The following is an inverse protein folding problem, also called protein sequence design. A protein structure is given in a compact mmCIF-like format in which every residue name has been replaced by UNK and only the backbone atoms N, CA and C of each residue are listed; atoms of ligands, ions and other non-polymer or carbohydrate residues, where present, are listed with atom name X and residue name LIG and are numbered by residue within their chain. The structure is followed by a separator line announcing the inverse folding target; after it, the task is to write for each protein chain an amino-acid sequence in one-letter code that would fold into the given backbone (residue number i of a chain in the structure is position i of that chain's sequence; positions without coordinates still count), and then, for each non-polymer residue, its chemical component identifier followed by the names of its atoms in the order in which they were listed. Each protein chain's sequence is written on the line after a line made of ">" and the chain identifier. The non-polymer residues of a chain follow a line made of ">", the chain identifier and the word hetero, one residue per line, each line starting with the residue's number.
data_IF_009589437243
#
_entry.id   IF_009589437243
#
_cell.length_a   1.000
_cell.length_b   1.000
_cell.length_c   1.000
_cell.angle_alpha   90.00
_cell.angle_beta   90.00
_cell.angle_gamma   90.00
#
_symmetry.space_group_name_H-M   'P 1'
#
loop_
_entity.id
_entity.type
_entity.pdbx_description
1 polymer ?
#
# COMPACT_ATOMS: atom_id res chain seq x y z
N UNK A 1 -1.76 8.71 20.59
CA UNK A 1 -0.44 8.23 21.49
C UNK A 1 0.13 8.64 22.64
N UNK A 2 0.31 9.96 22.24
CA UNK A 2 0.94 10.74 23.33
C UNK A 2 -0.47 11.46 24.21
N UNK A 3 -1.39 11.54 23.38
CA UNK A 3 -2.66 11.94 24.12
C UNK A 3 -2.83 10.52 25.28
N UNK A 4 -2.25 9.29 24.67
CA UNK A 4 -2.61 8.11 25.69
C UNK A 4 -1.89 8.26 26.71
N UNK A 5 -0.60 8.49 26.77
CA UNK A 5 0.57 8.33 28.12
C UNK A 5 0.37 9.56 28.71
N UNK A 6 -0.16 10.87 28.23
CA UNK A 6 -0.67 12.42 28.59
C UNK A 6 -1.93 11.91 29.63
N UNK A 7 -2.75 10.91 28.96
CA UNK A 7 -3.78 10.76 30.30
C UNK A 7 -3.69 9.14 31.23
N UNK A 8 -2.71 8.85 30.87
CA UNK A 8 -2.62 7.25 31.36
C UNK A 8 -3.07 6.49 30.80
N UNK A 9 -3.87 6.56 29.81
CA UNK A 9 -4.78 5.68 28.79
C UNK A 9 -3.97 4.26 28.24
N UNK A 10 -4.55 3.13 29.32
CA UNK A 10 -4.16 2.01 28.65
C UNK A 10 -4.87 1.24 28.03
N UNK A 11 -5.62 0.85 27.56
CA UNK A 11 -6.50 0.55 27.02
C UNK A 11 -8.01 1.48 26.51
N UNK A 12 -8.59 1.17 25.46
CA UNK A 12 -10.21 1.31 25.27
C UNK A 12 -11.06 0.15 24.93
N UNK A 13 -11.65 0.08 25.58
CA UNK A 13 -12.74 -0.63 25.83
C UNK A 13 -14.04 -0.15 25.50
N UNK A 14 -14.81 -0.59 23.95
CA UNK A 14 -15.77 -0.27 23.18
C UNK A 14 -17.23 -0.95 24.37
N UNK A 15 -18.27 -0.69 24.50
CA UNK A 15 -19.16 -1.07 25.01
C UNK A 15 -20.68 -0.67 25.01
N UNK A 16 -22.01 -1.81 25.12
CA UNK A 16 -23.00 -0.91 23.96
C UNK A 16 -23.88 -2.12 24.05
N UNK A 17 -25.40 -2.05 23.83
CA UNK A 17 -26.33 -2.67 23.68
C UNK A 17 -26.84 -2.97 22.40
N UNK A 18 -25.80 -3.02 21.18
CA UNK A 18 -25.77 -3.38 19.91
C UNK A 18 -25.94 -4.98 19.70
N UNK A 19 -27.31 -4.97 19.12
CA UNK A 19 -27.52 -6.56 18.80
C UNK A 19 -27.41 -6.51 17.65
N UNK A 20 -26.30 -7.31 17.27
CA UNK A 20 -26.53 -7.57 15.07
C UNK A 20 -26.97 -9.11 15.08
N UNK A 21 -27.74 -9.29 15.91
CA UNK A 21 -28.73 -10.41 15.16
C UNK A 21 -29.19 -10.17 13.27
N UNK A 22 -29.67 -9.52 13.34
CA UNK A 22 -30.29 -8.80 11.82
C UNK A 22 -28.90 -8.80 11.08
N UNK A 23 -28.07 -8.69 11.52
CA UNK A 23 -26.41 -8.64 10.71
C UNK A 23 -25.99 -10.08 10.40
N UNK A 24 -26.49 -11.16 11.33
CA UNK A 24 -25.73 -12.16 11.51
C UNK A 24 -26.85 -13.00 10.91
N UNK A 25 -27.83 -12.89 10.40
CA UNK A 25 -29.15 -13.86 9.35
C UNK A 25 -28.29 -14.30 8.47
N UNK A 26 -27.39 -15.76 8.58
CA UNK A 26 -26.55 -16.07 7.32
C UNK A 26 -27.83 -16.79 6.50
N UNK A 27 -28.88 -16.25 6.85
CA UNK A 27 -29.90 -17.28 6.00
C UNK A 27 -29.78 -15.97 4.33
N UNK A 28 -30.25 -14.74 4.84
CA UNK A 28 -30.16 -13.46 4.27
C UNK A 28 -29.06 -13.18 2.92
N UNK A 29 -27.98 -13.45 3.93
CA UNK A 29 -26.28 -13.59 3.45
C UNK A 29 -25.77 -14.57 2.38
N UNK A 30 -26.41 -16.06 2.44
CA UNK A 30 -26.34 -16.87 2.00
C UNK A 30 -26.94 -17.12 0.56
N UNK A 31 -28.78 -16.47 0.67
CA UNK A 31 -29.55 -16.33 -0.29
C UNK A 31 -28.79 -15.33 -1.38
N UNK A 32 -28.36 -14.09 -1.10
CA UNK A 32 -27.92 -13.34 -1.93
C UNK A 32 -26.34 -13.56 -2.48
N UNK A 33 -25.51 -14.25 -1.77
CA UNK A 33 -24.34 -15.06 -2.54
C UNK A 33 -24.52 -16.05 -3.54
N UNK A 34 -25.96 -16.83 -3.38
CA UNK A 34 -26.09 -18.09 -3.82
C UNK A 34 -26.68 -17.60 -5.22
N UNK A 35 -27.92 -16.16 -4.96
CA UNK A 35 -27.89 -15.30 -6.11
C UNK A 35 -27.11 -14.90 -7.06
N UNK A 36 -26.03 -13.98 -6.52
CA UNK A 36 -24.60 -13.52 -7.28
C UNK A 36 -24.08 -14.40 -7.64
N UNK A 37 -23.32 -15.32 -7.32
CA UNK A 37 -22.19 -16.27 -7.53
C UNK A 37 -22.44 -17.87 -7.21
N UNK A 38 -24.03 -17.77 -7.44
CA UNK A 38 -24.16 -19.33 -7.31
C UNK A 38 -23.23 -20.35 -6.75
N UNK A 39 -22.88 -19.88 -5.16
CA UNK A 39 -22.02 -20.07 -4.23
C UNK A 39 -22.95 -19.82 -2.98
N UNK A 40 -22.51 -20.83 -1.79
CA UNK A 40 -22.99 -20.27 -0.42
C UNK A 40 -21.81 -19.37 0.25
N UNK A 41 -21.93 -18.72 1.09
CA UNK A 41 -21.28 -17.63 1.80
C UNK A 41 -20.08 -18.65 2.18
N UNK A 42 -20.04 -19.52 2.69
CA UNK A 42 -18.83 -20.39 3.53
C UNK A 42 -18.08 -20.46 2.34
N UNK A 43 -18.38 -21.14 0.85
CA UNK A 43 -17.78 -21.33 -0.19
C UNK A 43 -17.10 -20.13 -0.65
N UNK A 44 -17.75 -18.98 -0.77
CA UNK A 44 -16.82 -18.15 -1.04
C UNK A 44 -15.85 -17.50 -0.43
N UNK A 45 -15.70 -17.59 0.69
CA UNK A 45 -15.48 -17.20 2.06
C UNK A 45 -13.83 -18.13 1.86
N UNK A 46 -13.97 -19.97 1.63
CA UNK A 46 -13.34 -20.71 1.78
C UNK A 46 -12.20 -20.53 0.49
N UNK A 47 -12.68 -19.89 -0.76
CA UNK A 47 -12.38 -19.72 -2.11
C UNK A 47 -11.21 -18.22 -1.97
N UNK A 48 -11.92 -17.82 -1.24
CA UNK A 48 -11.23 -16.37 -0.60
C UNK A 48 -9.91 -16.58 0.15
N UNK A 49 -10.06 -17.26 1.80
CA UNK A 49 -9.14 -17.66 1.82
C UNK A 49 -7.86 -18.43 1.49
N UNK A 50 -8.47 -19.42 0.54
CA UNK A 50 -7.18 -20.09 0.23
C UNK A 50 -6.20 -19.97 -1.46
N UNK A 51 -6.53 -18.42 -1.37
CA UNK A 51 -5.85 -17.34 -2.40
C UNK A 51 -4.82 -17.13 -2.06
N UNK A 52 -4.70 -16.69 -0.63
CA UNK A 52 -3.19 -16.22 -0.21
C UNK A 52 -2.95 -16.74 0.52
N UNK A 53 -3.46 -18.19 1.26
CA UNK A 53 -2.70 -18.51 1.54
C UNK A 53 -1.16 -19.94 1.18
N UNK A 54 -1.49 -19.64 0.17
CA UNK A 54 0.05 -20.76 -0.37
C UNK A 54 -0.61 -20.90 -2.52
N UNK A 55 -0.07 -20.16 -3.09
CA UNK A 55 -0.24 -20.37 -4.51
C UNK A 55 1.15 -21.39 -5.11
N UNK A 56 0.94 -22.54 -5.43
CA UNK A 56 2.22 -23.41 -5.92
C UNK A 56 2.21 -22.69 -7.03
N UNK A 57 1.83 -22.56 -8.19
CA UNK A 57 2.23 -21.59 -9.24
C UNK A 57 3.31 -20.72 -9.05
N UNK A 58 3.17 -19.94 -7.89
CA UNK A 58 4.07 -19.16 -7.61
C UNK A 58 5.46 -19.22 -6.52
N UNK A 59 5.26 -20.47 -6.25
CA UNK A 59 5.44 -20.79 -4.77
C UNK A 59 6.01 -20.11 -3.65
N UNK A 60 4.80 -19.12 -3.52
CA UNK A 60 4.47 -18.11 -2.60
C UNK A 60 3.21 -18.16 -1.89
N UNK A 61 2.84 -17.08 -1.07
CA UNK A 61 1.94 -17.05 -0.47
C UNK A 61 1.83 -15.47 0.12
N UNK A 62 0.57 -15.28 0.74
CA UNK A 62 0.43 -14.02 1.44
C UNK A 62 -0.11 -13.03 0.47
N UNK A 63 -0.82 -11.69 1.03
CA UNK A 63 -0.63 -10.98 0.02
C UNK A 63 -0.04 -10.37 -0.77
N UNK A 64 1.60 -10.12 -0.22
CA UNK A 64 2.55 -10.04 -0.38
C UNK A 64 3.16 -10.71 -1.68
N UNK A 65 3.07 -12.31 -1.24
CA UNK A 65 3.69 -12.85 -2.34
C UNK A 65 3.18 -12.88 -3.56
N UNK A 66 1.73 -13.05 -3.60
CA UNK A 66 0.90 -13.25 -4.95
C UNK A 66 1.01 -12.09 -5.70
N UNK A 67 0.95 -11.07 -4.84
CA UNK A 67 0.82 -9.75 -5.12
C UNK A 67 2.16 -9.58 -6.32
N UNK A 68 2.94 -9.62 -5.49
CA UNK A 68 4.40 -8.85 -6.22
C UNK A 68 4.81 -9.95 -7.59
N UNK A 69 4.45 -11.30 -7.58
CA UNK A 69 4.47 -12.26 -8.56
C UNK A 69 3.91 -12.01 -9.75
N UNK A 70 2.73 -11.45 -9.60
CA UNK A 70 1.21 -11.29 -10.80
C UNK A 70 1.54 -9.76 -11.06
N UNK A 71 2.82 -9.00 -10.45
CA UNK A 71 2.60 -7.52 -11.03
C UNK A 71 2.98 -7.17 -13.10
N UNK A 72 3.96 -8.00 -13.02
CA UNK A 72 4.16 -7.93 -14.53
C UNK A 72 4.88 -6.37 -15.23
N UNK A 73 4.60 -6.21 -16.18
CA UNK A 73 4.81 -5.02 -16.47
C UNK A 73 4.11 -3.72 -15.49
N UNK A 74 2.97 -4.30 -14.74
CA UNK A 74 2.70 -3.47 -14.12
C UNK A 74 3.10 -2.90 -12.71
N UNK A 75 4.22 -2.92 -12.43
CA UNK A 75 4.73 -2.41 -11.80
C UNK A 75 5.01 -1.00 -11.14
N UNK A 76 4.55 -0.46 -10.10
CA UNK A 76 4.57 0.66 -9.95
C UNK A 76 5.42 1.28 -9.04
N UNK A 77 6.87 2.22 -9.32
CA UNK A 77 7.82 1.92 -8.65
C UNK A 77 8.11 3.89 -8.77
N UNK A 78 9.44 4.34 -7.83
CA UNK A 78 9.82 5.75 -8.05
C UNK A 78 8.83 7.03 -8.53
N UNK A 79 8.09 6.66 -7.21
CA UNK A 79 6.62 8.19 -7.13
C UNK A 79 5.41 7.75 -8.33
N UNK A 80 5.52 6.67 -9.16
CA UNK A 80 4.83 6.83 -10.22
C UNK A 80 5.54 6.83 -11.45
N UNK A 81 6.61 7.12 -11.42
CA UNK A 81 7.47 7.28 -12.57
C UNK A 81 7.40 6.34 -13.78
N UNK A 82 7.53 4.70 -12.90
CA UNK A 82 7.45 3.88 -13.54
C UNK A 82 6.18 3.81 -14.86
N UNK A 83 5.43 4.25 -15.00
CA UNK A 83 3.90 4.37 -15.55
C UNK A 83 4.35 4.79 -17.05
N UNK A 84 5.45 6.05 -16.82
CA UNK A 84 6.34 6.71 -18.02
C UNK A 84 7.06 6.00 -18.92
N UNK A 85 7.16 5.22 -18.14
CA UNK A 85 8.62 3.79 -18.43
C UNK A 85 8.32 3.15 -19.57
N UNK A 86 8.87 2.54 -20.89
CA UNK A 86 8.74 1.34 -21.77
C UNK A 86 7.85 0.22 -20.77
N UNK A 87 7.44 -0.66 -21.26
CA UNK A 87 6.83 -2.17 -21.26
C UNK A 87 7.75 -2.99 -20.36
N UNK A 88 9.28 -2.85 -21.45
CA UNK A 88 10.58 -3.44 -21.71
C UNK A 88 11.11 -3.07 -20.36
N UNK A 89 11.53 -1.78 -20.07
CA UNK A 89 12.01 -1.14 -18.80
C UNK A 89 10.96 -1.41 -17.33
N UNK A 90 9.30 -1.05 -17.34
CA UNK A 90 8.84 -2.31 -16.43
C UNK A 90 8.74 -3.48 -16.20
N UNK A 91 9.07 -4.37 -17.31
CA UNK A 91 9.43 -6.03 -17.09
C UNK A 91 10.74 -5.68 -16.21
N UNK A 92 11.64 -5.26 -17.01
CA UNK A 92 13.03 -5.29 -16.51
C UNK A 92 12.92 -5.07 -14.76
N UNK A 93 12.44 -3.81 -14.49
CA UNK A 93 12.14 -3.81 -12.81
C UNK A 93 11.51 -5.03 -12.31
N UNK A 94 10.37 -5.78 -12.86
CA UNK A 94 9.15 -6.71 -12.18
C UNK A 94 10.76 -8.06 -12.00
N UNK A 95 11.51 -8.18 -12.85
CA UNK A 95 12.10 -9.35 -13.13
C UNK A 95 13.39 -9.40 -12.44
N UNK A 96 14.21 -8.07 -12.20
CA UNK A 96 15.58 -8.22 -11.91
C UNK A 96 14.97 -7.78 -10.18
N UNK A 97 14.12 -6.95 -10.20
CA UNK A 97 14.38 -5.93 -8.48
C UNK A 97 13.28 -6.82 -7.84
N UNK A 98 12.10 -7.23 -8.10
CA UNK A 98 11.01 -7.73 -7.84
C UNK A 98 10.97 -9.14 -7.49
N UNK A 99 11.01 -9.93 -8.67
CA UNK A 99 11.34 -11.52 -9.18
C UNK A 99 12.30 -12.07 -8.37
N UNK A 100 13.40 -11.75 -8.65
CA UNK A 100 15.06 -12.45 -8.80
C UNK A 100 15.63 -11.82 -7.27
N UNK A 101 15.18 -10.83 -6.50
CA UNK A 101 15.41 -9.94 -5.39
C UNK A 101 14.26 -9.93 -4.22
N UNK A 102 13.71 -8.97 -4.01
CA UNK A 102 12.43 -8.66 -3.06
C UNK A 102 11.81 -9.97 -2.71
N UNK A 103 11.20 -10.46 -4.27
CA UNK A 103 10.11 -11.63 -3.33
C UNK A 103 11.11 -12.57 -3.33
N UNK A 104 12.07 -13.12 -3.74
CA UNK A 104 12.95 -14.41 -3.42
C UNK A 104 13.55 -14.15 -2.06
N UNK A 105 14.18 -12.97 -1.43
CA UNK A 105 14.17 -12.29 0.25
C UNK A 105 13.10 -13.09 0.57
N UNK A 106 11.36 -12.60 0.57
CA UNK A 106 10.47 -13.11 1.23
C UNK A 106 10.26 -14.19 0.95
N UNK A 107 10.30 -15.19 0.02
CA UNK A 107 10.34 -16.80 0.05
C UNK A 107 10.70 -17.12 1.55
N UNK A 108 12.46 -16.83 0.79
CA UNK A 108 13.42 -17.57 1.60
C UNK A 108 13.55 -16.96 3.35
N UNK A 109 12.90 -15.57 3.44
CA UNK A 109 13.31 -15.43 5.03
C UNK A 109 11.93 -15.73 5.79
N UNK A 110 10.59 -15.71 4.83
CA UNK A 110 9.08 -15.90 5.50
C UNK A 110 8.59 -17.36 4.83
N UNK A 111 8.53 -17.46 3.68
CA UNK A 111 7.56 -18.34 3.29
C UNK A 111 8.12 -19.61 3.46
N UNK A 112 9.51 -19.98 3.19
CA UNK A 112 10.50 -21.27 3.23
C UNK A 112 10.84 -21.84 4.66
N UNK A 113 10.20 -20.93 5.88
CA UNK A 113 10.91 -21.20 7.11
C UNK A 113 9.93 -21.45 7.73
N UNK A 114 8.27 -22.01 7.13
CA UNK A 114 7.64 -22.12 7.95
C UNK A 114 7.19 -21.90 9.47
N UNK A 115 7.91 -20.66 9.65
CA UNK A 115 7.80 -20.46 10.95
C UNK A 115 6.57 -19.37 10.79
N UNK A 116 5.77 -19.13 9.95
CA UNK A 116 4.79 -18.28 9.96
C UNK A 116 3.92 -18.42 11.36
N UNK A 117 3.26 -17.67 12.03
CA UNK A 117 2.17 -17.12 12.51
C UNK A 117 1.10 -16.37 12.06
N UNK A 118 -0.12 -16.67 12.47
CA UNK A 118 -1.30 -15.76 12.03
C UNK A 118 -0.87 -14.51 12.55
N UNK A 119 -1.71 -13.63 11.97
CA UNK A 119 -2.03 -12.20 12.07
C UNK A 119 -2.30 -11.18 13.08
N UNK A 120 -2.66 -12.59 14.40
CA UNK A 120 -3.73 -12.67 14.87
C UNK A 120 -5.03 -12.08 14.78
N UNK A 121 -5.61 -11.84 13.64
CA UNK A 121 -6.73 -11.81 13.56
C UNK A 121 -7.57 -13.43 12.99
N UNK A 122 -9.14 -13.42 13.97
CA UNK A 122 -9.45 -15.02 13.77
C UNK A 122 -10.09 -14.94 12.69
N UNK A 123 -9.39 -15.54 11.53
CA UNK A 123 -9.07 -15.95 10.10
C UNK A 123 -8.67 -16.93 9.77
N UNK A 124 -8.66 -17.92 9.12
CA UNK A 124 -8.57 -19.01 8.27
C UNK A 124 -7.51 -18.36 7.09
N UNK A 125 -6.95 -17.52 6.42
CA UNK A 125 -6.66 -16.98 5.36
C UNK A 125 -5.19 -16.72 5.50
N UNK A 126 -4.89 -16.80 6.46
CA UNK A 126 -3.05 -16.51 6.65
C UNK A 126 -2.59 -15.35 5.50
N UNK A 127 -3.33 -14.57 5.07
CA UNK A 127 -2.94 -13.46 4.13
C UNK A 127 -2.11 -12.75 4.50
N UNK A 128 -1.59 -12.49 5.76
CA UNK A 128 -0.65 -11.65 6.22
C UNK A 128 0.56 -12.68 6.51
N UNK A 129 1.59 -12.52 6.34
CA UNK A 129 2.79 -13.60 7.05
C UNK A 129 3.41 -12.98 7.76
N UNK A 130 4.12 -13.47 8.85
CA UNK A 130 4.65 -13.07 10.21
C UNK A 130 5.89 -13.19 9.71
N UNK A 131 7.32 -12.01 9.86
CA UNK A 131 8.18 -12.62 10.07
C UNK A 131 8.95 -12.18 11.48
N UNK A 132 8.80 -12.66 12.47
CA UNK A 132 9.04 -12.40 14.05
C UNK A 132 8.01 -11.71 14.16
N UNK A 133 8.47 -10.47 14.43
CA UNK A 133 7.83 -9.19 14.76
C UNK A 133 6.65 -8.39 13.69
N UNK A 134 7.48 -8.86 12.17
CA UNK A 134 7.32 -8.02 11.24
C UNK A 134 6.27 -8.65 10.34
N UNK A 135 4.89 -7.56 10.29
CA UNK A 135 3.46 -8.34 9.42
C UNK A 135 4.14 -7.99 7.67
N UNK A 136 4.38 -8.80 6.99
CA UNK A 136 4.55 -9.05 5.67
C UNK A 136 3.57 -8.69 5.40
N UNK A 137 2.69 -7.79 4.46
CA UNK A 137 1.68 -7.15 4.07
C UNK A 137 1.73 -6.46 2.54
N UNK A 138 1.29 -7.14 1.62
CA UNK A 138 1.53 -5.67 0.33
C UNK A 138 1.60 -4.50 0.08
N UNK A 139 0.67 -3.75 0.74
CA UNK A 139 0.40 -2.16 0.45
C UNK A 139 1.68 -2.21 0.92
N UNK A 140 1.61 -1.88 2.19
CA UNK A 140 2.86 -1.18 3.21
C UNK A 140 4.43 -1.23 2.70
N UNK A 141 4.14 -2.37 2.12
CA UNK A 141 5.75 -3.30 1.83
C UNK A 141 6.08 -2.76 0.19
N UNK A 142 4.87 -2.56 -0.72
CA UNK A 142 4.72 -1.27 -2.34
C UNK A 142 4.91 -0.11 -1.56
N UNK A 143 4.49 0.70 -1.04
CA UNK A 143 4.62 2.13 -0.61
C UNK A 143 5.54 2.37 -0.07
N UNK A 144 6.60 1.53 0.87
CA UNK A 144 7.65 1.88 1.41
C UNK A 144 8.74 1.21 0.33
N UNK A 145 8.17 0.03 -0.55
CA UNK A 145 8.82 -0.48 -0.84
C UNK A 145 9.33 0.10 -3.02
N UNK A 146 9.01 -0.77 -3.21
CA UNK A 146 9.26 0.36 -5.14
C UNK A 146 8.91 1.35 -5.07
N UNK A 147 7.77 1.93 -4.51
CA UNK A 147 7.28 3.41 -4.80
C UNK A 147 8.37 4.26 -4.20
N UNK A 148 9.13 4.04 -3.03
CA UNK A 148 10.03 4.58 -2.95
C UNK A 148 11.43 4.68 -3.55
N UNK A 149 11.49 3.41 -4.46
CA UNK A 149 12.70 2.51 -4.99
C UNK A 149 13.70 2.13 -4.10
N UNK A 150 12.82 1.37 -3.29
CA UNK A 150 13.03 0.44 -2.53
C UNK A 150 12.96 -0.69 -2.60
N UNK A 151 13.59 -1.87 -3.76
CA UNK A 151 13.71 -2.80 -3.75
C UNK A 151 14.67 -4.28 -3.01
N UNK A 152 14.99 -3.99 -1.80
CA UNK A 152 15.61 -5.03 -0.73
C UNK A 152 14.09 -4.79 0.28
N UNK A 153 13.92 -6.11 0.46
CA UNK A 153 12.92 -6.30 1.86
C UNK A 153 13.05 -5.36 3.14
N UNK A 154 14.09 -5.96 3.64
CA UNK A 154 14.85 -5.47 4.95
C UNK A 154 14.73 -3.88 4.88
N UNK A 155 15.30 -2.99 3.88
CA UNK A 155 15.42 -1.79 4.16
C UNK A 155 13.54 -1.84 4.28
N UNK A 156 12.57 -1.73 3.25
CA UNK A 156 11.27 -1.67 3.37
C UNK A 156 10.66 -2.09 4.49
N UNK A 157 11.87 -2.84 5.24
CA UNK A 157 11.01 -3.67 6.59
C UNK A 157 11.39 -2.65 7.58
N UNK A 158 12.61 -2.32 7.44
CA UNK A 158 13.36 -0.90 8.17
C UNK A 158 11.72 0.43 8.21
N UNK A 159 11.46 0.79 7.16
CA UNK A 159 10.76 1.99 6.74
C UNK A 159 9.24 1.85 7.83
N UNK A 160 9.10 0.38 6.93
CA UNK A 160 7.65 -0.13 7.77
C UNK A 160 7.43 0.11 9.30
N UNK A 161 8.48 -0.65 9.77
CA UNK A 161 8.76 -0.54 11.49
C UNK A 161 8.71 0.67 12.32
N UNK A 162 9.58 1.56 11.11
CA UNK A 162 9.76 2.94 11.95
C UNK A 162 8.20 3.97 11.43
N UNK A 163 7.94 3.53 10.54
CA UNK A 163 6.35 4.38 10.50
C UNK A 163 5.23 3.55 11.37
N UNK A 164 5.35 2.51 12.08
CA UNK A 164 4.15 1.90 12.79
C UNK A 164 4.84 2.64 14.21
N UNK A 165 6.16 2.42 14.69
CA UNK A 165 6.76 3.09 15.63
C UNK A 165 6.09 4.38 16.01
N UNK A 166 6.02 5.07 14.85
CA UNK A 166 6.06 6.53 14.96
C UNK A 166 4.28 6.84 15.22
N UNK A 167 3.40 5.73 14.51
CA UNK A 167 2.08 5.77 14.90
C UNK A 167 1.39 6.32 13.49
N UNK A 168 2.10 6.08 12.63
CA UNK A 168 1.72 6.98 10.85
C UNK A 168 1.01 5.17 10.35
N UNK A 169 0.23 5.32 9.37
CA UNK A 169 -0.46 4.76 8.29
C UNK A 169 0.82 4.82 7.19
N UNK A 170 1.45 3.06 6.99
CA UNK A 170 2.58 3.17 6.36
C UNK A 170 2.24 3.44 4.59
N UNK A 171 1.01 2.71 4.73
CA UNK A 171 0.49 3.28 3.13
C UNK A 171 0.54 4.61 2.61
N UNK A 172 -0.24 5.08 3.94
CA UNK A 172 -0.70 6.61 3.41
C UNK A 172 0.83 7.72 3.39
N UNK A 173 1.59 7.46 4.17
CA UNK A 173 2.95 8.09 4.61
C UNK A 173 3.95 7.97 3.27
N UNK A 174 4.23 6.38 2.81
CA UNK A 174 5.20 5.82 1.98
C UNK A 174 4.78 6.61 0.84
N UNK A 175 3.24 7.27 0.03
CA UNK A 175 3.22 8.38 -0.81
C UNK A 175 3.64 9.02 -0.50
N UNK A 176 3.59 10.19 0.76
CA UNK A 176 4.39 11.10 0.82
C UNK A 176 5.55 11.10 1.10
N UNK A 177 6.35 10.26 1.65
CA UNK A 177 8.21 10.19 1.07
C UNK A 177 8.54 9.90 -0.31
N UNK A 178 7.56 8.79 -0.74
CA UNK A 178 7.89 9.05 -2.26
C UNK A 178 7.81 9.98 -2.94
N UNK A 179 6.70 10.78 -2.59
CA UNK A 179 6.60 12.48 -3.25
C UNK A 179 7.51 13.20 -2.86
N UNK A 180 7.82 12.90 -1.60
CA UNK A 180 8.96 14.38 -0.95
C UNK A 180 10.50 14.06 -1.78
N UNK A 181 10.41 12.64 -1.74
CA UNK A 181 11.88 12.31 -2.74
C UNK A 181 11.93 12.42 -4.04
N UNK A 182 10.35 12.38 -5.01
CA UNK A 182 10.83 12.79 -6.27
C UNK A 182 11.29 14.07 -6.50
N UNK A 183 10.39 15.03 -5.59
CA UNK A 183 10.36 16.31 -5.28
C UNK A 183 12.03 16.95 -5.07
N UNK A 184 13.26 16.10 -4.62
CA UNK A 184 14.71 15.93 -4.34
C UNK A 184 15.35 15.58 -5.18
N UNK A 185 14.59 14.44 -6.37
CA UNK A 185 15.33 13.97 -8.11
C UNK A 185 15.25 15.31 -8.48
N UNK A 186 13.77 15.93 -8.78
CA UNK A 186 13.61 16.90 -9.87
C UNK A 186 14.45 18.31 -9.06
N UNK A 187 15.34 18.28 -8.07
CA UNK A 187 15.51 19.32 -7.15
C UNK A 187 14.50 20.79 -7.23
N UNK A 188 13.12 20.46 -6.88
CA UNK A 188 12.57 21.13 -6.29
C UNK A 188 12.34 21.41 -5.18
N UNK A 189 13.14 21.03 -4.44
CA UNK A 189 13.22 21.26 -3.03
C UNK A 189 14.88 20.94 -2.81
N UNK A 190 15.79 20.89 -1.95
CA UNK A 190 17.06 20.79 -1.26
C UNK A 190 17.05 19.78 -0.32
N UNK A 191 17.91 18.53 -0.17
CA UNK A 191 18.08 17.91 0.82
C UNK A 191 17.70 18.73 2.35
N UNK A 192 18.53 20.17 2.38
CA UNK A 192 18.78 21.08 3.89
C UNK A 192 17.47 21.12 4.10
N UNK A 193 16.45 21.71 3.06
CA UNK A 193 15.20 22.49 3.25
C UNK A 193 14.27 21.01 3.50
N UNK A 194 14.57 19.75 3.69
CA UNK A 194 13.86 18.42 4.43
C UNK A 194 14.60 18.10 5.06
N UNK A 195 15.76 18.56 5.66
CA UNK A 195 16.18 18.22 6.73
C UNK A 195 16.73 16.82 6.98
N UNK A 196 17.28 16.49 5.12
CA UNK A 196 17.95 15.05 4.78
C UNK A 196 19.50 15.63 4.36
N UNK A 197 19.96 13.90 4.14
CA UNK A 197 21.51 14.39 3.43
C UNK A 197 21.99 14.17 2.23
N UNK A 198 20.65 13.50 1.48
CA UNK A 198 20.80 13.18 0.10
C UNK A 198 20.04 12.90 -0.47
N UNK A 199 19.65 12.54 -2.12
CA UNK A 199 19.20 12.99 -3.14
C UNK A 199 18.95 10.96 -3.64
N UNK A 200 17.94 10.59 -3.77
CA UNK A 200 17.17 9.11 -3.32
C UNK A 200 17.36 8.90 -5.10
N UNK A 201 18.47 8.10 -5.35
CA UNK A 201 18.10 7.29 -6.80
C UNK A 201 16.61 6.25 -7.24
N UNK A 202 15.98 7.42 -8.27
CA UNK A 202 15.24 6.81 -9.10
C UNK A 202 15.51 6.98 -10.39
N UNK A 203 16.67 6.09 -10.88
CA UNK A 203 17.02 5.65 -12.23
C UNK A 203 17.03 4.02 -12.06
N UNK A 204 16.59 4.12 -12.95
CA UNK A 204 16.75 1.72 -13.62
C UNK A 204 18.48 1.84 -13.83
N UNK A 205 18.63 2.97 -14.46
CA UNK A 205 20.38 2.17 -14.76
C UNK A 205 21.23 2.31 -13.75
N UNK A 206 21.91 1.17 -13.68
CA UNK A 206 23.06 1.02 -13.14
C UNK A 206 22.51 0.71 -11.53
N UNK A 207 21.46 0.46 -11.37
CA UNK A 207 20.39 0.21 -10.11
C UNK A 207 21.36 -0.64 -9.12
N UNK A 208 21.81 -0.79 -8.12
CA UNK A 208 22.68 -1.55 -7.59
C UNK A 208 21.51 -2.03 -6.26
N UNK A 209 20.93 -3.52 -6.65
CA UNK A 209 19.57 -3.51 -5.86
C UNK A 209 19.57 -3.36 -4.23
N UNK A 210 20.49 -3.78 -3.48
CA UNK A 210 20.89 -3.55 -2.44
C UNK A 210 21.49 -2.15 -1.81
N UNK A 211 22.38 -1.95 -2.26
CA UNK A 211 22.98 -0.24 -1.86
C UNK A 211 22.02 0.89 -2.39
N UNK A 212 21.74 0.92 -3.57
CA UNK A 212 20.86 1.76 -3.74
C UNK A 212 18.89 1.83 -3.06
N UNK A 213 18.66 0.91 -2.97
CA UNK A 213 17.40 0.36 -1.85
C UNK A 213 18.08 1.23 -0.40
N UNK A 214 19.12 0.61 0.19
CA UNK A 214 19.41 1.21 1.49
C UNK A 214 19.29 2.62 1.56
N UNK A 215 20.19 3.06 0.28
CA UNK A 215 20.20 4.21 0.00
C UNK A 215 19.24 5.07 0.33
N UNK A 216 18.22 4.66 -0.14
CA UNK A 216 16.84 5.31 -0.22
C UNK A 216 16.27 5.34 1.05
N UNK A 217 16.16 4.50 1.32
CA UNK A 217 15.44 3.62 2.66
C UNK A 217 15.83 4.83 3.39
N UNK A 218 17.80 4.98 3.78
CA UNK A 218 17.95 5.89 4.84
C UNK A 218 17.11 7.36 4.98
N UNK A 219 17.22 8.06 3.10
CA UNK A 219 16.71 9.13 3.37
C UNK A 219 14.92 9.03 3.57
N UNK A 220 14.39 8.27 3.52
CA UNK A 220 13.24 7.82 3.90
C UNK A 220 13.00 7.69 5.63
N UNK A 221 13.37 7.29 5.95
CA UNK A 221 14.20 7.10 7.86
C UNK A 221 13.93 7.95 8.07
N UNK A 222 15.05 9.24 7.51
CA UNK A 222 15.40 10.71 8.00
C UNK A 222 13.93 11.63 7.72
N UNK A 223 13.33 11.20 6.72
CA UNK A 223 11.71 12.14 6.56
C UNK A 223 10.80 11.84 7.58
N UNK A 224 10.74 10.26 7.47
CA UNK A 224 9.68 9.95 8.22
C UNK A 224 10.04 10.50 10.19
N UNK A 225 11.45 10.56 10.65
CA UNK A 225 11.81 11.08 11.95
C UNK A 225 11.89 12.56 11.84
N UNK A 226 11.89 13.38 10.56
CA UNK A 226 11.53 15.18 10.39
C UNK A 226 10.10 14.79 10.46
N UNK A 227 8.64 14.64 9.82
CA UNK A 227 7.68 14.44 10.00
C UNK A 227 7.15 14.59 11.63
N UNK A 228 8.02 14.12 12.48
CA UNK A 228 7.65 14.16 14.23
C UNK A 228 8.42 15.10 15.08
N UNK A 229 9.31 15.85 14.62
CA UNK A 229 10.03 16.54 14.75
C UNK A 229 9.55 17.83 15.18
N UNK A 230 9.44 18.14 16.42
CA UNK A 230 8.98 19.79 16.69
C UNK A 230 9.75 20.54 15.59
N UNK A 231 8.99 21.88 15.19
CA UNK A 231 9.44 22.91 13.99
C UNK A 231 10.76 22.13 12.89
N UNK A 232 10.12 21.25 12.44
CA UNK A 232 10.39 20.68 11.51
C UNK A 232 9.69 21.34 10.08
N UNK A 233 10.22 21.58 8.97
CA UNK A 233 9.88 21.91 7.61
C UNK A 233 8.84 20.83 7.48
N UNK A 234 8.69 19.62 7.84
CA UNK A 234 7.47 18.69 7.27
C UNK A 234 6.42 18.55 8.49
N UNK A 235 5.81 19.74 7.79
CA UNK A 235 4.30 19.97 8.86
C UNK A 235 3.55 19.45 8.40
N UNK A 236 2.76 17.90 8.83
CA UNK A 236 1.69 17.04 8.57
C UNK A 236 0.16 17.24 9.84
N UNK A 237 0.52 18.41 10.46
CA UNK A 237 -0.35 17.96 11.27
C UNK A 237 -1.90 18.61 10.87
N UNK A 238 -2.03 19.07 9.50
CA UNK A 238 -3.39 19.29 8.95
C UNK A 238 -3.31 18.86 7.91
N UNK A 239 -2.10 17.31 7.59
CA UNK A 239 -2.60 16.71 6.63
C UNK A 239 -1.47 16.87 5.07
N UNK A 240 -1.50 15.93 4.67
CA UNK A 240 -0.17 16.15 3.39
C UNK A 240 -1.21 16.64 2.13
N UNK A 241 -2.21 17.04 1.96
CA UNK A 241 -2.79 17.80 1.31
C UNK A 241 -2.34 19.52 1.89
N UNK A 242 -2.48 19.65 2.30
CA UNK A 242 -2.24 21.35 3.46
C UNK A 242 -1.13 21.72 3.22
N UNK A 243 -0.32 20.59 3.78
CA UNK A 243 1.32 20.72 3.06
C UNK A 243 1.35 20.74 2.08
N UNK A 244 0.84 19.89 0.93
CA UNK A 244 1.65 20.03 -0.08
C UNK A 244 1.49 21.27 -0.75
N UNK A 245 -0.34 21.75 -0.59
CA UNK A 245 -0.89 23.05 -1.23
C UNK A 245 0.21 24.55 -0.61
N UNK A 246 0.61 24.15 0.80
CA UNK A 246 1.53 25.36 0.79
C UNK A 246 3.45 25.21 0.44
N UNK A 247 3.74 23.61 0.47
CA UNK A 247 4.83 23.87 -0.63
C UNK A 247 4.69 24.30 -1.56
N UNK A 248 3.72 24.14 -2.10
CA UNK A 248 3.78 24.23 -3.92
C UNK A 248 3.16 26.19 -4.45
N UNK A 249 2.96 26.98 -3.00
CA UNK A 249 2.83 28.25 -2.93
C UNK A 249 4.68 28.72 -2.95
N UNK A 250 5.20 28.48 -1.85
CA UNK A 250 6.35 28.38 -1.96
C UNK A 250 7.50 28.26 -3.54
N UNK A 251 7.20 26.44 -3.78
CA UNK A 251 8.06 26.05 -4.64
C UNK A 251 7.67 25.96 -6.26
N UNK A 252 6.75 26.53 -6.21
CA UNK A 252 6.02 26.36 -7.04
C UNK A 252 4.76 25.03 -7.39
N UNK A 253 4.38 24.88 -9.08
CA UNK A 253 3.11 24.16 -9.09
C UNK A 253 3.51 23.28 -9.07
N UNK A 254 5.00 22.58 -10.12
CA UNK A 254 5.20 21.35 -10.15
C UNK A 254 5.51 20.19 -8.96
N UNK A 255 5.71 20.99 -7.68
CA UNK A 255 5.28 20.32 -6.32
C UNK A 255 4.53 19.50 -6.41
N UNK A 256 3.23 20.20 -6.58
CA UNK A 256 1.90 19.43 -6.87
C UNK A 256 1.43 18.39 -7.84
N UNK A 257 2.03 18.59 -9.21
CA UNK A 257 1.99 18.00 -10.56
C UNK A 257 2.79 16.54 -9.91
N UNK A 258 3.63 16.38 -9.15
CA UNK A 258 4.30 15.51 -8.50
C UNK A 258 3.62 14.68 -7.22
N UNK A 259 2.65 15.41 -6.80
CA UNK A 259 1.94 15.10 -5.74
C UNK A 259 0.80 13.99 -5.95
N UNK A 260 1.02 13.18 -6.47
CA UNK A 260 0.06 11.82 -6.81
C UNK A 260 -1.23 11.69 -5.67
N UNK A 261 -2.10 11.94 -5.75
CA UNK A 261 -3.66 11.66 -5.28
C UNK A 261 -4.79 11.46 -6.25
N UNK A 262 -6.16 10.69 -5.42
CA UNK A 262 -7.26 11.16 -6.17
C UNK A 262 -8.24 12.09 -5.20
N UNK A 263 -9.20 12.79 -6.19
CA UNK A 263 -9.96 13.53 -5.74
C UNK A 263 -10.91 12.85 -4.90
N UNK A 264 -11.12 13.32 -3.58
CA UNK A 264 -12.45 12.41 -2.68
C UNK A 264 -13.11 13.88 -2.39
N UNK A 265 -14.28 13.29 -2.76
CA UNK A 265 -15.57 14.72 -2.09
C UNK A 265 -15.43 15.73 -2.28
N UNK A 266 -15.46 16.53 -1.82
CA UNK A 266 -15.75 18.32 -1.54
C UNK A 266 -14.17 18.70 -1.10
N UNK A 267 -13.60 18.79 -1.97
CA UNK A 267 -12.15 19.39 -1.86
C UNK A 267 -11.39 18.32 -1.09
N UNK A 268 -11.32 17.06 -1.08
CA UNK A 268 -11.09 16.07 -0.40
C UNK A 268 -9.72 15.61 -1.40
N UNK A 269 -8.34 15.10 -1.11
CA UNK A 269 -7.60 14.28 -1.39
C UNK A 269 -7.19 12.94 -0.72
N UNK A 270 -6.87 12.57 -1.68
CA UNK A 270 -6.43 10.59 -1.13
C UNK A 270 -5.30 10.32 -1.42
N UNK A 271 -4.35 10.07 -1.05
CA UNK A 271 -2.92 9.76 -1.80
C UNK A 271 -3.56 8.00 -2.28
N UNK A 272 -3.23 7.89 -4.01
CA UNK A 272 -3.87 6.96 -4.62
C UNK A 272 -3.66 5.48 -3.88
N UNK A 273 -2.40 5.08 -3.21
CA UNK A 273 -1.97 3.89 -2.27
C UNK A 273 -2.79 3.85 -0.82
N UNK A 274 -3.68 4.91 -1.07
CA UNK A 274 -4.66 4.54 0.39
C UNK A 274 -5.50 3.52 -0.51
N UNK A 275 -5.84 2.11 -0.07
CA UNK A 275 -6.19 1.50 -0.79
C UNK A 275 -7.86 1.13 -0.38
N UNK A 276 -8.29 1.42 0.23
CA UNK A 276 -9.65 1.68 1.66
C UNK A 276 -9.98 3.14 1.23
N UNK A 277 -10.09 3.82 -0.14
CA UNK A 277 -10.79 5.03 -0.09
C UNK A 277 -12.23 4.84 -0.30
N UNK A 278 -13.45 4.77 0.59
CA UNK A 278 -15.08 4.60 0.24
C UNK A 278 -15.02 5.87 -0.97
N UNK A 279 -15.73 5.51 -2.03
CA UNK A 279 -16.14 6.38 -2.85
C UNK A 279 -15.01 6.18 -3.97
N UNK A 280 -13.94 6.47 -3.90
CA UNK A 280 -13.00 5.97 -4.66
C UNK A 280 -13.10 4.53 -5.40
N UNK A 281 -13.73 4.99 -6.49
CA UNK A 281 -14.02 3.56 -7.57
C UNK A 281 -12.65 3.51 -7.93
N UNK A 282 -11.20 3.91 -7.42
CA UNK A 282 -10.37 4.14 -8.37
C UNK A 282 -9.79 2.65 -8.32
N UNK A 283 -9.14 1.85 -9.35
CA UNK A 283 -8.28 0.92 -9.29
C UNK A 283 -7.48 1.52 -8.64
N UNK A 284 -7.12 0.74 -8.16
CA UNK A 284 -5.81 0.58 -6.72
C UNK A 284 -4.55 0.60 -7.39
N UNK A 285 -3.88 1.77 -8.33
CA UNK A 285 -3.01 2.43 -8.73
C UNK A 285 -1.49 1.28 -8.06
N UNK A 286 -1.62 1.25 -7.00
CA UNK A 286 -0.83 0.22 -6.24
C UNK A 286 -0.33 -0.75 -6.81
N UNK A 287 -1.69 -1.52 -6.63
CA UNK A 287 -1.43 -2.90 -7.34
C UNK A 287 -1.10 -3.26 -8.70
N UNK A 288 -1.28 -1.91 -9.21
CA UNK A 288 -0.90 -1.63 -10.73
C UNK A 288 -2.13 -2.89 -11.51
N UNK A 289 -2.80 -3.54 -11.02
CA UNK A 289 -3.79 -4.27 -11.45
C UNK A 289 -5.42 -3.76 -11.66
N UNK A 290 -5.77 -2.66 -11.09
CA UNK A 290 -7.11 -2.26 -11.15
C UNK A 290 -7.11 -0.99 -11.82
N UNK A 291 -6.79 -0.01 -12.41
CA UNK A 291 -6.42 0.95 -13.55
C UNK A 291 -6.82 0.04 -14.74
N UNK A 292 -6.54 -1.07 -15.13
CA UNK A 292 -7.01 -1.61 -16.07
C UNK A 292 -8.10 -3.08 -15.66
N UNK A 293 -9.26 -2.95 -16.13
CA UNK A 293 -10.32 -4.01 -15.59
C UNK A 293 -9.30 -5.40 -15.38
N UNK A 294 -9.71 -6.16 -14.72
CA UNK A 294 -9.49 -7.44 -14.70
C UNK A 294 -8.72 -8.29 -15.86
N UNK A 295 -8.99 -7.98 -17.02
CA UNK A 295 -9.12 -8.69 -18.77
C UNK A 295 -7.52 -7.85 -18.59
N UNK A 296 -7.45 -6.85 -17.72
CA UNK A 296 -5.44 -6.20 -18.62
C UNK A 296 -5.61 -5.77 -19.56
N UNK A 297 -6.86 -4.69 -20.07
CA UNK A 297 -7.42 -3.91 -21.10
C UNK A 297 -7.21 -2.93 -20.12
N UNK A 298 -7.38 -1.54 -21.06
CA UNK A 298 -7.33 -0.38 -20.71
C UNK A 298 -8.91 0.20 -21.45
N UNK A 299 -9.73 0.07 -20.29
CA UNK A 299 -11.34 0.75 -20.62
C UNK A 299 -11.42 1.77 -21.20
N UNK A 300 -12.09 2.47 -22.11
CA UNK A 300 -12.21 3.97 -22.53
C UNK A 300 -12.87 4.56 -20.72
N UNK A 301 -13.16 5.62 -20.69
CA UNK A 301 -13.48 6.69 -19.04
C UNK A 301 -14.66 5.97 -18.40
N UNK A 302 -15.57 5.97 -19.52
CA UNK A 302 -17.43 5.83 -19.33
C UNK A 302 -17.63 4.33 -18.76
N UNK A 303 -16.63 3.13 -19.59
CA UNK A 303 -16.72 2.03 -19.35
C UNK A 303 -15.68 1.78 -18.21
N UNK A 304 -15.00 1.96 -17.79
CA UNK A 304 -14.17 2.23 -16.53
C UNK A 304 -14.75 2.34 -15.49
N UNK A 305 -15.07 3.20 -15.51
CA UNK A 305 -16.66 3.65 -14.45
C UNK A 305 -17.31 3.07 -13.94
N UNK A 306 -18.27 2.49 -15.18
CA UNK A 306 -19.43 1.15 -15.08
C UNK A 306 -18.70 -0.34 -13.88
N UNK A 307 -17.45 -0.15 -14.64
CA UNK A 307 -17.26 -1.98 -14.06
C UNK A 307 -16.93 -1.44 -12.70
N UNK A 308 -16.29 0.22 -12.34
CA UNK A 308 -15.77 0.11 -11.14
C UNK A 308 -16.61 0.30 -10.34
N UNK A 309 -18.06 0.89 -10.67
CA UNK A 309 -19.38 1.11 -9.81
C UNK A 309 -19.63 -0.20 -9.31
N UNK A 310 -19.45 -1.18 -10.68
CA UNK A 310 -20.14 -2.83 -10.20
C UNK A 310 -19.06 -3.47 -9.44
N UNK A 311 -18.09 -3.24 -9.46
CA UNK A 311 -17.13 -3.42 -8.12
C UNK A 311 -17.51 -3.22 -6.84
N UNK A 312 -17.57 -2.02 -7.08
CA UNK A 312 -17.70 -1.29 -5.55
C UNK A 312 -18.73 -1.80 -4.72
N UNK A 313 -19.92 -2.04 -5.40
CA UNK A 313 -20.95 -2.46 -4.49
C UNK A 313 -20.84 -3.83 -4.32
N UNK A 314 -20.01 -4.41 -5.28
CA UNK A 314 -19.85 -6.12 -4.80
C UNK A 314 -18.78 -5.91 -3.65
N UNK A 315 -17.72 -5.11 -3.87
CA UNK A 315 -16.39 -5.36 -2.50
C UNK A 315 -17.04 -4.12 -1.49
N UNK A 316 -18.13 -3.70 -1.41
CA UNK A 316 -18.69 -3.09 -0.12
C UNK A 316 -19.43 -4.11 0.54
N UNK A 317 -20.37 -5.05 -0.05
CA UNK A 317 -20.91 -6.08 0.89
C UNK A 317 -20.17 -6.89 0.80
N UNK A 318 -19.15 -7.33 0.51
CA UNK A 318 -18.33 -8.09 0.74
C UNK A 318 -17.05 -7.83 2.10
N UNK A 319 -17.19 -6.81 1.87
CA UNK A 319 -16.58 -6.44 3.94
C UNK A 319 -17.29 -6.07 4.97
N UNK A 320 -18.64 -5.32 4.42
CA UNK A 320 -19.41 -5.44 5.40
C UNK A 320 -20.44 -6.43 6.15
N UNK A 321 -19.95 -7.88 5.26
CA UNK A 321 -20.50 -9.15 5.63
C UNK A 321 -18.91 -9.54 6.37
N UNK A 322 -18.05 -8.88 6.28
CA UNK A 322 -16.49 -9.66 6.83
C UNK A 322 -15.84 -10.49 6.50
N UNK A 323 -16.40 -10.76 4.82
CA UNK A 323 -15.59 -11.22 3.84
C UNK A 323 -14.53 -11.28 3.50
N UNK A 324 -13.45 -12.02 3.31
CA UNK A 324 -12.35 -11.51 2.59
C UNK A 324 -11.90 -10.99 0.77
N UNK A 325 -11.82 -10.38 0.19
CA UNK A 325 -11.68 -10.40 -0.88
C UNK A 325 -11.00 -11.12 -1.91
#
# INVERSE_FOLDING_TARGET
>A
TKLFKEHGIIGVIYGGTYIDEDFRDRSVADAWFQDKYQKKLAAKDMEATTKYRFDPKFDTGGTLGVNFATLEDRIIAFNYRSIFMTREQRLYIHENFIVNHYLKQFNEETIKTKQQKTCGEPCSAVCKKMNGKYKKDYEPYQTMGPLCGVFDQRAAEALNHLADTLGFDAISVGGVISWLMECLVEGLITPEELGVTDIPNFTIDNFRVVEDSWHNANIGLALLVQMVKPNSPINLSQGARKFARHLARKKGKKVLDLFVYNAFARQGWIVPNQYWSPGVLSPMPIMGKYYMNYGKEFLPPRELGRENAKRMLKELMMDNLGICR
#
